data_IF_876949952157
#
_entry.id   IF_876949952157
#
_cell.length_a   1.000
_cell.length_b   1.000
_cell.length_c   1.000
_cell.angle_alpha   90.00
_cell.angle_beta   90.00
_cell.angle_gamma   90.00
#
_symmetry.space_group_name_H-M   'P 1'
#
loop_
_entity.id
_entity.type
_entity.pdbx_description
1 polymer ?
#
# COMPACT_ATOMS: atom_id res chain seq x y z
N UNK A 1 10.90 -5.64 12.15
CA UNK A 1 12.13 -5.51 13.05
C UNK A 1 13.36 -6.55 12.83
N UNK A 2 14.37 -6.80 12.61
CA UNK A 2 15.49 -8.04 12.42
C UNK A 2 15.55 -8.30 14.13
N UNK A 3 15.23 -10.10 14.24
CA UNK A 3 15.28 -10.95 15.32
C UNK A 3 16.35 -11.79 15.48
N UNK A 4 16.57 -11.91 14.89
CA UNK A 4 17.83 -13.25 14.26
C UNK A 4 18.51 -13.35 13.23
N UNK A 5 19.67 -13.41 13.09
CA UNK A 5 21.01 -13.88 11.90
C UNK A 5 21.09 -15.32 11.63
N UNK A 6 20.88 -16.03 11.02
CA UNK A 6 21.71 -17.78 10.79
C UNK A 6 22.08 -17.70 9.24
N UNK A 7 23.55 -17.09 9.28
CA UNK A 7 24.09 -17.61 7.62
C UNK A 7 23.90 -16.43 7.18
N UNK A 8 23.69 -16.64 6.14
CA UNK A 8 23.18 -15.40 4.70
C UNK A 8 21.47 -15.41 4.73
N UNK A 9 20.98 -15.93 6.11
CA UNK A 9 19.50 -15.60 6.36
C UNK A 9 19.23 -14.88 7.58
N UNK A 10 17.77 -13.78 7.19
CA UNK A 10 17.80 -13.15 7.85
C UNK A 10 16.35 -12.99 8.36
N UNK A 11 16.27 -13.08 9.67
CA UNK A 11 14.68 -13.30 10.49
C UNK A 11 13.98 -12.20 10.60
N UNK A 12 13.01 -11.70 9.83
CA UNK A 12 12.49 -10.27 10.25
C UNK A 12 11.27 -10.66 10.73
N UNK A 13 10.73 -9.40 11.43
CA UNK A 13 9.12 -9.29 11.87
C UNK A 13 8.67 -8.22 11.40
N UNK A 14 7.38 -8.74 10.81
CA UNK A 14 6.85 -8.16 9.97
C UNK A 14 6.36 -6.59 11.06
N UNK A 15 5.84 -5.15 10.60
CA UNK A 15 5.36 -4.39 11.25
C UNK A 15 3.83 -4.47 11.16
N UNK A 16 3.29 -4.83 9.76
CA UNK A 16 1.99 -4.65 9.56
C UNK A 16 1.37 -5.98 10.04
N UNK A 17 1.72 -7.26 9.48
CA UNK A 17 0.96 -8.83 9.84
C UNK A 17 1.61 -9.12 11.48
N UNK A 18 2.81 -8.60 12.27
CA UNK A 18 3.42 -9.38 13.05
C UNK A 18 4.06 -10.95 12.94
N UNK A 19 4.10 -11.52 11.42
CA UNK A 19 4.87 -12.61 11.09
C UNK A 19 5.69 -12.62 10.85
N UNK A 20 6.83 -13.78 11.26
CA UNK A 20 8.43 -13.96 10.93
C UNK A 20 8.51 -14.10 9.81
N UNK A 21 9.08 -13.27 8.57
CA UNK A 21 9.37 -13.62 7.85
C UNK A 21 11.35 -13.83 7.72
N UNK A 22 11.71 -15.05 6.46
CA UNK A 22 12.96 -15.47 6.50
C UNK A 22 13.38 -14.58 5.17
N UNK A 23 14.57 -14.10 4.73
CA UNK A 23 14.82 -13.91 3.71
C UNK A 23 16.43 -13.71 3.50
N UNK A 24 16.85 -13.63 2.59
CA UNK A 24 18.14 -13.64 2.08
C UNK A 24 18.79 -11.72 2.79
N UNK A 25 20.34 -12.27 3.24
CA UNK A 25 20.31 -11.03 3.57
C UNK A 25 20.81 -10.03 2.47
N UNK A 26 21.28 -10.57 1.28
CA UNK A 26 21.49 -9.97 -0.08
C UNK A 26 20.10 -8.76 -0.56
N UNK A 27 18.98 -9.33 0.31
CA UNK A 27 17.46 -8.57 -0.05
C UNK A 27 17.22 -8.19 0.82
N UNK A 28 18.18 -7.40 2.20
CA UNK A 28 17.78 -6.95 2.90
C UNK A 28 18.65 -5.31 3.09
N UNK A 29 17.56 -4.18 3.62
CA UNK A 29 18.72 -2.87 3.10
C UNK A 29 18.12 -1.76 4.47
N UNK A 30 19.00 -1.53 4.94
CA UNK A 30 18.77 -0.49 6.09
C UNK A 30 17.87 0.57 5.94
N UNK A 31 16.74 0.55 6.41
CA UNK A 31 15.60 1.76 6.36
C UNK A 31 15.28 2.73 7.28
N UNK A 32 15.60 3.97 7.69
CA UNK A 32 15.28 4.79 8.49
C UNK A 32 13.49 5.01 8.58
N UNK A 33 12.69 4.67 7.58
CA UNK A 33 11.61 4.78 7.41
C UNK A 33 10.30 3.80 8.28
N UNK A 34 9.76 4.27 9.54
CA UNK A 34 9.36 4.10 10.13
C UNK A 34 7.29 4.01 9.84
N UNK A 35 6.88 2.36 9.38
CA UNK A 35 5.49 2.24 9.44
C UNK A 35 4.77 2.15 10.62
N UNK A 36 3.43 2.85 10.99
CA UNK A 36 2.74 2.68 12.17
C UNK A 36 2.14 0.69 12.19
N UNK A 37 2.11 0.54 10.97
CA UNK A 37 1.51 -0.96 11.14
C UNK A 37 0.28 -0.84 11.39
N UNK A 38 -0.28 0.69 11.16
CA UNK A 38 -2.02 0.81 10.66
C UNK A 38 -1.85 -0.08 9.32
N UNK A 39 -3.31 -0.47 9.03
CA UNK A 39 -3.88 -0.81 7.70
C UNK A 39 -5.16 -0.66 7.45
N UNK A 40 -5.86 0.69 8.78
CA UNK A 40 -6.90 0.98 8.28
C UNK A 40 -7.31 1.78 9.21
N UNK A 41 -8.46 2.69 8.19
CA UNK A 41 -9.31 4.00 9.18
C UNK A 41 -10.66 4.11 8.52
N UNK A 42 -11.43 3.79 9.42
CA UNK A 42 -12.95 3.57 9.29
C UNK A 42 -13.19 2.52 7.97
N UNK A 43 -13.94 2.37 7.48
CA UNK A 43 -13.96 1.42 6.22
C UNK A 43 -12.74 0.54 5.52
N UNK A 44 -12.09 2.04 5.84
CA UNK A 44 -11.10 1.94 4.29
C UNK A 44 -10.11 1.55 5.17
N UNK A 45 -9.23 0.54 4.00
CA UNK A 45 -8.10 -0.59 4.04
C UNK A 45 -6.87 -0.36 3.17
N UNK A 46 -5.78 -0.74 3.56
CA UNK A 46 -4.20 -0.53 2.30
C UNK A 46 -4.96 -1.32 1.35
N UNK A 47 -4.60 -1.10 0.09
CA UNK A 47 -4.84 -1.51 -0.99
C UNK A 47 -6.20 -1.08 -2.01
N UNK A 48 -7.36 -0.93 -0.73
CA UNK A 48 -9.01 -0.40 -1.39
C UNK A 48 -8.63 0.35 -2.55
N UNK A 49 -9.20 -0.01 -3.28
CA UNK A 49 -9.37 1.21 -4.00
C UNK A 49 -10.58 2.10 -4.42
N UNK A 50 -10.54 3.19 -4.23
CA UNK A 50 -11.27 5.16 -3.74
C UNK A 50 -11.12 4.96 -4.86
N UNK A 51 -12.83 6.12 -4.65
CA UNK A 51 -13.06 7.62 -5.80
C UNK A 51 -12.64 8.40 -4.77
N UNK A 52 -12.16 9.69 -5.29
CA UNK A 52 -11.35 10.72 -4.35
C UNK A 52 -12.48 12.07 -4.71
N UNK A 53 -12.44 12.01 -6.03
CA UNK A 53 -13.43 13.14 -6.79
C UNK A 53 -14.54 12.33 -7.76
N UNK A 54 -14.97 13.49 -8.88
CA UNK A 54 -15.79 12.88 -10.00
C UNK A 54 -15.06 12.19 -11.27
N UNK A 55 -14.22 12.24 -10.87
CA UNK A 55 -13.23 11.88 -12.55
C UNK A 55 -11.80 11.10 -11.52
N UNK A 56 -11.24 11.08 -10.77
CA UNK A 56 -10.17 10.64 -9.94
C UNK A 56 -10.40 9.65 -8.86
N UNK A 57 -9.80 8.43 -9.56
CA UNK A 57 -9.74 7.39 -8.59
C UNK A 57 -8.02 6.83 -8.14
N UNK A 58 -7.94 5.92 -7.06
CA UNK A 58 -6.41 5.72 -6.85
C UNK A 58 -6.74 4.75 -5.57
N UNK A 59 -5.26 3.64 -5.49
CA UNK A 59 -5.43 2.69 -4.66
C UNK A 59 -4.23 3.55 -3.30
N UNK A 60 -5.32 3.38 -2.42
CA UNK A 60 -4.01 3.39 -0.99
C UNK A 60 -2.93 2.44 -0.79
N UNK A 61 -2.25 2.98 -0.70
CA UNK A 61 -0.71 2.40 -0.54
C UNK A 61 0.00 2.54 0.70
N UNK A 62 -0.34 4.04 1.23
CA UNK A 62 -0.13 3.69 2.88
C UNK A 62 -1.48 4.40 4.02
N UNK A 63 -1.43 3.67 5.24
CA UNK A 63 -2.05 4.33 6.01
C UNK A 63 -1.70 4.95 6.99
N UNK A 64 -1.82 6.20 7.36
CA UNK A 64 -1.51 6.66 8.52
C UNK A 64 -2.37 6.86 9.50
N UNK A 65 -2.18 7.88 10.67
CA UNK A 65 -3.00 7.90 11.64
C UNK A 65 -4.49 8.73 11.37
N UNK A 66 -4.22 9.37 10.12
CA UNK A 66 -5.39 10.49 9.84
C UNK A 66 -5.27 10.76 8.67
N UNK A 67 -4.80 9.82 7.58
CA UNK A 67 -5.09 10.33 6.45
C UNK A 67 -3.87 9.26 5.92
N UNK A 68 -4.62 9.23 4.23
CA UNK A 68 -3.59 8.47 3.35
C UNK A 68 -3.03 8.87 2.41
N UNK A 69 -2.27 7.63 2.32
CA UNK A 69 -1.03 7.57 0.51
C UNK A 69 -1.74 6.96 -0.43
N UNK A 70 -2.64 7.72 -0.90
CA UNK A 70 -3.13 7.04 -2.57
C UNK A 70 -2.36 7.69 -3.83
N UNK A 71 -2.14 6.33 -4.32
CA UNK A 71 -1.50 6.26 -5.77
C UNK A 71 -2.74 6.73 -6.70
N UNK A 72 -2.63 7.49 -7.12
CA UNK A 72 -3.71 7.82 -8.66
C UNK A 72 -3.67 7.70 -9.47
N UNK A 73 -4.95 7.19 -9.95
CA UNK A 73 -4.93 6.40 -11.50
C UNK A 73 -4.75 7.15 -12.76
N UNK A 74 -3.83 8.38 -12.66
CA UNK A 74 -3.56 8.99 -13.63
C UNK A 74 -2.37 8.45 -14.89
N UNK A 75 -2.71 8.42 -15.99
CA UNK A 75 -2.35 7.86 -17.17
C UNK A 75 -0.85 8.49 -17.62
N UNK A 76 -0.02 9.73 -17.32
CA UNK A 76 1.01 10.30 -18.00
C UNK A 76 1.69 10.01 -16.81
N UNK A 77 1.52 9.83 -15.61
CA UNK A 77 2.98 9.90 -14.51
C UNK A 77 1.86 9.01 -13.29
N UNK A 78 2.72 8.57 -12.60
CA UNK A 78 2.81 7.87 -11.23
C UNK A 78 2.42 9.43 -10.16
N UNK A 79 1.47 9.38 -9.58
CA UNK A 79 1.21 10.52 -8.48
C UNK A 79 0.50 9.87 -7.34
N UNK A 80 1.04 10.05 -6.24
CA UNK A 80 0.91 9.42 -4.92
C UNK A 80 0.74 11.44 -4.12
N UNK A 81 -1.11 11.14 -3.74
CA UNK A 81 -1.28 12.17 -2.87
C UNK A 81 -2.06 11.55 -1.30
N UNK A 82 -1.66 12.46 -0.07
CA UNK A 82 -2.01 12.68 1.17
C UNK A 82 -3.33 12.77 0.81
N UNK A 83 -4.39 11.96 1.32
CA UNK A 83 -5.87 11.72 1.32
C UNK A 83 -6.64 12.07 2.69
N UNK A 84 -7.29 12.42 3.15
CA UNK A 84 -8.11 12.12 4.32
C UNK A 84 -9.42 11.65 4.10
N UNK A 85 -9.91 10.79 5.15
CA UNK A 85 -11.20 9.86 5.11
C UNK A 85 -12.13 10.36 4.58
N UNK A 86 -12.40 12.11 4.89
CA UNK A 86 -13.83 12.47 4.49
C UNK A 86 -13.51 13.18 3.18
N UNK A 87 -12.22 12.73 2.44
CA UNK A 87 -12.26 12.80 1.18
C UNK A 87 -12.31 12.47 0.09
N UNK A 88 -12.46 10.80 0.97
CA UNK A 88 -12.82 9.49 -0.15
C UNK A 88 -14.73 9.59 -0.24
N UNK A 89 -14.88 9.62 -1.44
CA UNK A 89 -16.14 9.09 -1.58
C UNK A 89 -16.82 7.86 -1.21
N UNK A 90 -16.28 6.90 -1.59
CA UNK A 90 -16.67 5.62 -1.52
C UNK A 90 -15.51 4.62 -2.22
N UNK A 91 -15.84 3.16 -1.97
CA UNK A 91 -14.59 1.96 -2.42
C UNK A 91 -15.19 1.45 -3.73
N UNK A 92 -14.29 1.39 -4.77
CA UNK A 92 -14.42 1.01 -5.81
C UNK A 92 -14.40 -0.77 -6.19
N UNK A 93 -15.68 -1.61 -5.94
CA UNK A 93 -15.56 -3.11 -5.73
C UNK A 93 -15.87 -3.67 -7.14
N UNK A 94 -15.61 -2.55 -8.48
CA UNK A 94 -15.63 -3.63 -9.29
C UNK A 94 -15.04 -4.25 -10.58
N UNK A 95 -15.68 -5.41 -10.62
CA UNK A 95 -15.04 -6.18 -11.81
C UNK A 95 -15.21 -6.05 -12.95
N UNK A 96 -14.31 -5.47 -13.65
CA UNK A 96 -14.73 -4.65 -14.93
C UNK A 96 -13.23 -5.55 -15.75
N UNK A 97 -13.79 -5.54 -17.35
CA UNK A 97 -12.90 -6.27 -18.00
C UNK A 97 -12.31 -5.02 -18.77
N UNK A 98 -10.71 -5.20 -18.95
CA UNK A 98 -10.05 -4.17 -19.72
C UNK A 98 -9.26 -4.79 -21.05
N UNK A 99 -8.92 -4.17 -21.66
CA UNK A 99 -8.20 -4.87 -23.07
C UNK A 99 -7.16 -3.93 -23.26
N UNK A 100 -5.81 -5.35 -23.44
CA UNK A 100 -4.40 -4.75 -23.15
C UNK A 100 -4.06 -4.29 -24.16
N UNK A 101 -2.68 -3.69 -24.28
CA UNK A 101 -1.95 -3.22 -25.72
C UNK A 101 -2.03 -4.78 -26.76
N UNK A 102 -2.16 -6.03 -26.28
CA UNK A 102 -2.15 -7.42 -26.66
C UNK A 102 -3.33 -8.02 -27.85
N UNK A 103 -4.60 -7.23 -27.13
CA UNK A 103 -5.79 -6.97 -27.04
C UNK A 103 -6.45 -8.54 -26.62
N UNK A 104 -5.23 -9.02 -25.74
CA UNK A 104 -6.17 -9.92 -24.62
C UNK A 104 -7.28 -9.50 -23.64
#
# INVERSE_FOLDING_TARGET
>A
MVVSVEEHVVNLVSDTTKELLRVFADNVVESSEVTSGLTRIGEYELHDLVILDSKSFGVIIRVDSEAFQVLKGVHDRPEVALVRLGEIKGKIEKKGNAQDRFKN
#
